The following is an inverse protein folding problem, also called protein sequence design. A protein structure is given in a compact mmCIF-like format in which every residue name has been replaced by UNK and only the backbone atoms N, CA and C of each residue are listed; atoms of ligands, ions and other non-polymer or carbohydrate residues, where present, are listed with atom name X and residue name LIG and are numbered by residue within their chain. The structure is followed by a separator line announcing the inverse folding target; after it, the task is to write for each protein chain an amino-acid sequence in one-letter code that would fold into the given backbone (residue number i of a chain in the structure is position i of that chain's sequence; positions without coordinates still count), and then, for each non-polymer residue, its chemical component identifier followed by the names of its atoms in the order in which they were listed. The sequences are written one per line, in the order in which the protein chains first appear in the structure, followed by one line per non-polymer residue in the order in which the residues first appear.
data_IF_405165462726
#
_entry.id   IF_405165462726
#
_cell.length_a   1.000
_cell.length_b   1.000
_cell.length_c   1.000
_cell.angle_alpha   90.00
_cell.angle_beta   90.00
_cell.angle_gamma   90.00
#
_symmetry.space_group_name_H-M   'P 1'
#
loop_
_entity.id
_entity.type
_entity.pdbx_description
1 polymer ?
#
# COMPACT_ATOMS: atom_id res chain seq x y z
N UNK A 1 7.65 11.65 -16.74
CA UNK A 1 7.53 10.33 -15.83
C UNK A 1 5.83 10.51 -15.70
N UNK A 2 5.87 9.02 -15.76
CA UNK A 2 4.77 8.03 -15.52
C UNK A 2 4.81 7.87 -14.24
N UNK A 3 3.57 8.41 -13.23
CA UNK A 3 3.43 8.56 -12.07
C UNK A 3 2.37 7.52 -11.79
N UNK A 4 2.31 6.21 -11.42
CA UNK A 4 1.08 5.06 -11.23
C UNK A 4 0.52 5.33 -10.19
N UNK A 5 -0.15 6.19 -9.90
CA UNK A 5 -0.96 6.21 -8.79
C UNK A 5 -2.24 5.60 -8.63
N UNK A 6 -2.48 4.41 -8.20
CA UNK A 6 -3.95 3.70 -7.96
C UNK A 6 -4.50 4.47 -6.50
N UNK A 7 -5.15 5.21 -6.98
CA UNK A 7 -6.64 5.40 -5.82
C UNK A 7 -7.65 5.63 -6.32
N UNK A 8 -8.60 4.97 -5.63
CA UNK A 8 -9.79 5.04 -6.51
C UNK A 8 -10.96 5.98 -5.00
N UNK A 9 -10.87 7.05 -5.20
CA UNK A 9 -11.93 7.66 -4.79
C UNK A 9 -11.37 9.14 -4.01
N UNK A 10 -13.05 10.00 -4.03
CA UNK A 10 -12.73 11.31 -4.01
C UNK A 10 -12.49 11.89 -2.42
N UNK A 11 -12.36 11.77 -1.68
CA UNK A 11 -12.01 12.01 -0.68
C UNK A 11 -10.76 12.06 0.03
N UNK A 12 -10.33 10.64 -0.64
CA UNK A 12 -8.90 10.31 -0.41
C UNK A 12 -8.13 11.22 -1.14
N UNK A 13 -8.82 11.75 -2.17
CA UNK A 13 -7.79 12.74 -2.94
C UNK A 13 -7.61 13.67 -2.35
N UNK A 14 -7.83 14.35 -1.42
CA UNK A 14 -7.72 15.73 -0.52
C UNK A 14 -6.50 15.35 0.34
N UNK A 15 -6.24 13.94 0.74
CA UNK A 15 -5.22 13.85 1.67
C UNK A 15 -4.00 13.50 1.25
N UNK A 16 -4.80 12.78 -0.68
CA UNK A 16 -3.51 12.76 -1.54
C UNK A 16 -2.71 13.98 -1.76
N UNK A 17 -3.35 14.71 -2.12
CA UNK A 17 -2.87 16.04 -2.23
C UNK A 17 -1.90 16.60 -1.17
N UNK A 18 -2.11 16.62 0.07
CA UNK A 18 -0.97 16.43 1.18
C UNK A 18 -0.23 16.09 1.07
N UNK A 19 -0.27 14.81 0.99
CA UNK A 19 1.05 13.76 0.65
C UNK A 19 1.86 13.88 -0.33
N UNK A 20 1.30 13.90 -1.80
CA UNK A 20 2.16 14.23 -2.88
C UNK A 20 3.16 16.06 -2.37
N UNK A 21 2.27 16.99 -1.76
CA UNK A 21 2.91 17.98 -1.08
C UNK A 21 4.09 18.15 -0.77
N UNK A 22 3.84 17.12 0.07
CA UNK A 22 4.92 16.72 1.47
C UNK A 22 6.13 15.96 0.79
N UNK A 23 5.96 15.54 -0.10
CA UNK A 23 6.59 14.24 -0.57
C UNK A 23 7.71 15.01 -1.37
N UNK A 24 7.10 16.14 -2.78
CA UNK A 24 7.89 16.65 -3.44
C UNK A 24 8.63 17.73 -2.94
N UNK A 25 8.45 18.30 -1.84
CA UNK A 25 9.09 19.29 -0.60
C UNK A 25 10.43 18.32 -0.08
N UNK A 26 10.25 17.07 0.26
CA UNK A 26 11.20 16.36 0.59
C UNK A 26 12.52 16.16 0.09
N UNK A 27 11.50 15.26 -1.45
CA UNK A 27 12.47 15.06 -2.66
C UNK A 27 13.32 16.63 -3.13
N UNK A 28 12.74 17.78 -3.14
CA UNK A 28 13.37 19.03 -3.58
C UNK A 28 14.25 19.34 -2.38
N UNK A 29 13.95 19.65 -0.82
CA UNK A 29 14.90 19.97 -0.41
C UNK A 29 15.86 19.20 0.04
N UNK A 30 15.83 17.90 -0.22
CA UNK A 30 17.53 16.86 -0.19
C UNK A 30 17.78 16.83 -1.76
N UNK A 31 17.48 17.22 -2.59
CA UNK A 31 17.53 17.07 -4.13
C UNK A 31 18.00 15.40 -4.45
N UNK A 32 17.03 15.02 -4.26
CA UNK A 32 16.59 13.20 -4.44
C UNK A 32 16.28 13.25 -6.00
N UNK A 33 17.04 13.04 -7.43
CA UNK A 33 17.58 12.85 -8.47
C UNK A 33 16.09 11.67 -8.98
N UNK A 34 15.13 11.97 -9.90
CA UNK A 34 14.17 11.65 -10.10
C UNK A 34 15.03 10.33 -11.19
N UNK A 35 14.49 9.12 -11.35
CA UNK A 35 14.75 8.13 -12.28
C UNK A 35 14.96 8.89 -13.69
N UNK A 36 15.80 8.28 -14.90
CA UNK A 36 15.81 8.89 -15.90
C UNK A 36 15.63 7.18 -16.20
N UNK A 37 14.40 6.81 -17.20
CA UNK A 37 14.73 5.62 -17.60
C UNK A 37 15.52 5.29 -18.79
N UNK A 38 15.68 6.99 -19.86
CA UNK A 38 16.91 6.14 -20.55
C UNK A 38 18.21 5.81 -20.47
N UNK A 39 18.47 6.71 -19.00
CA UNK A 39 20.14 6.75 -18.90
C UNK A 39 20.15 5.62 -17.34
N UNK A 40 19.38 5.17 -17.13
CA UNK A 40 19.24 4.02 -16.34
C UNK A 40 19.76 4.91 -14.53
N UNK A 41 20.25 6.51 -14.73
CA UNK A 41 20.46 6.98 -13.43
C UNK A 41 19.20 7.75 -12.71
N UNK A 42 20.13 8.39 -11.52
CA UNK A 42 18.47 8.90 -10.39
C UNK A 42 18.57 8.04 -9.46
N UNK A 43 17.92 8.13 -8.33
CA UNK A 43 17.79 7.39 -7.34
C UNK A 43 16.52 6.97 -7.11
N UNK A 44 15.38 7.91 -7.04
CA UNK A 44 13.92 7.62 -6.79
C UNK A 44 13.02 7.40 -8.22
N UNK A 45 13.01 6.53 -8.31
CA UNK A 45 12.36 5.64 -9.48
C UNK A 45 10.21 5.71 -9.60
N UNK A 46 10.01 5.42 -8.23
CA UNK A 46 8.20 5.53 -7.68
C UNK A 46 8.05 5.55 -6.76
N UNK A 47 7.36 6.52 -6.33
CA UNK A 47 6.87 6.16 -4.79
C UNK A 47 5.47 5.39 -5.28
N UNK A 48 5.11 4.09 -4.31
CA UNK A 48 3.39 3.89 -4.08
C UNK A 48 3.15 4.40 -3.09
N UNK A 49 1.80 4.63 -3.10
CA UNK A 49 0.71 4.91 -1.63
C UNK A 49 0.01 4.18 -1.86
N UNK A 50 -0.14 3.62 -0.23
CA UNK A 50 -1.86 2.79 -0.12
C UNK A 50 -2.29 3.30 1.44
N UNK A 51 -3.74 3.84 1.06
CA UNK A 51 -4.21 4.36 2.30
C UNK A 51 -5.00 3.31 2.76
N UNK A 52 -4.91 3.22 4.49
CA UNK A 52 -5.57 2.35 5.22
C UNK A 52 -6.63 3.36 5.85
N UNK A 53 -7.39 2.44 5.53
CA UNK A 53 -8.70 3.61 6.78
C UNK A 53 -9.13 2.57 7.92
N UNK A 54 -8.35 1.44 8.68
CA UNK A 54 -8.50 0.48 9.46
C UNK A 54 -8.64 1.15 10.55
N UNK A 55 -9.04 1.84 11.10
CA UNK A 55 -9.24 2.09 12.88
C UNK A 55 -10.11 1.17 13.16
N UNK A 56 -9.88 0.17 14.71
CA UNK A 56 -11.41 -0.14 15.19
C UNK A 56 -11.73 0.77 16.26
N UNK A 57 -11.09 1.54 16.94
CA UNK A 57 -11.44 2.83 17.85
C UNK A 57 -12.50 3.51 17.06
N UNK A 58 -12.63 4.18 15.73
CA UNK A 58 -13.66 4.87 14.91
C UNK A 58 -14.76 4.22 14.49
N UNK A 59 -15.70 5.02 14.37
CA UNK A 59 -16.82 4.56 13.68
C UNK A 59 -16.86 4.64 12.42
N UNK A 60 -16.92 3.79 11.58
CA UNK A 60 -17.10 3.32 9.77
C UNK A 60 -17.02 4.95 9.31
N UNK A 61 -18.34 5.66 9.89
CA UNK A 61 -18.14 7.03 9.27
C UNK A 61 -17.14 8.20 9.15
N UNK A 62 -16.31 7.52 10.16
CA UNK A 62 -15.25 8.67 10.98
C UNK A 62 -13.84 7.91 9.61
N UNK A 63 -14.05 6.65 9.67
CA UNK A 63 -12.75 6.04 9.47
C UNK A 63 -11.72 6.81 7.78
N UNK A 64 -12.81 7.17 6.72
CA UNK A 64 -12.12 7.45 5.57
C UNK A 64 -11.25 8.88 5.61
N UNK A 65 -11.59 9.50 6.71
CA UNK A 65 -11.38 11.32 6.91
C UNK A 65 -9.82 10.72 8.15
N UNK A 66 -10.05 10.07 8.68
CA UNK A 66 -8.79 9.50 9.33
C UNK A 66 -7.74 8.31 8.94
N UNK A 67 -7.98 8.15 7.38
CA UNK A 67 -6.91 7.68 6.57
C UNK A 67 -6.17 7.68 6.74
N UNK A 68 -4.91 6.64 7.04
CA UNK A 68 -3.71 6.89 7.07
C UNK A 68 -2.59 6.22 6.01
N UNK A 69 -1.34 6.51 5.68
CA UNK A 69 -0.48 6.55 3.79
C UNK A 69 0.20 5.72 4.72
N UNK A 70 0.11 4.13 3.91
CA UNK A 70 1.51 3.72 3.76
C UNK A 70 2.22 4.14 2.76
N UNK A 71 3.44 4.52 2.63
CA UNK A 71 4.45 4.82 1.74
C UNK A 71 5.78 3.59 1.01
N UNK A 72 5.39 3.72 0.13
CA UNK A 72 6.55 2.44 -0.40
C UNK A 72 7.77 3.53 -1.56
N UNK A 73 9.14 3.86 -1.25
CA UNK A 73 9.90 4.27 -2.19
C UNK A 73 10.24 3.36 -2.79
N UNK A 74 10.38 3.23 -3.97
CA UNK A 74 11.36 2.55 -4.75
C UNK A 74 12.41 3.24 -5.78
N UNK A 75 13.94 2.44 -4.94
CA UNK A 75 14.84 3.22 -4.83
C UNK A 75 15.53 2.33 -6.03
N UNK A 76 16.05 3.04 -6.83
CA UNK A 76 17.19 2.86 -7.26
C UNK A 76 18.82 2.68 -7.14
N UNK A 77 19.24 1.33 -6.33
CA UNK A 77 20.04 0.48 -5.58
C UNK A 77 19.67 -0.69 -5.37
N UNK A 78 20.91 -1.70 -5.45
CA UNK A 78 20.98 -2.66 -4.92
C UNK A 78 21.10 -2.92 -3.37
N UNK A 79 21.82 -2.33 -2.49
CA UNK A 79 21.45 -2.81 -1.21
C UNK A 79 21.26 -1.26 -0.74
N UNK A 80 21.27 -1.46 0.70
CA UNK A 80 21.25 -0.72 1.62
C UNK A 80 21.86 0.24 2.14
N UNK A 81 23.47 -0.25 1.65
CA UNK A 81 24.88 0.42 2.02
C UNK A 81 25.46 1.13 0.66
N UNK A 82 24.40 1.31 -0.26
CA UNK A 82 25.12 2.59 -1.33
C UNK A 82 25.40 3.49 -0.83
N UNK A 83 26.07 4.24 -1.77
CA UNK A 83 26.29 6.05 -1.91
C UNK A 83 24.92 6.93 -1.50
N UNK A 84 23.89 6.28 -2.11
CA UNK A 84 22.40 6.73 -2.15
C UNK A 84 21.84 6.62 -0.63
N UNK A 85 21.91 5.79 0.31
CA UNK A 85 21.64 5.61 1.11
C UNK A 85 21.18 6.46 1.99
N UNK A 86 22.12 7.71 2.45
CA UNK A 86 22.08 8.42 3.51
C UNK A 86 21.09 9.71 2.74
N UNK A 87 20.51 9.86 1.48
CA UNK A 87 19.68 10.43 1.21
C UNK A 87 18.40 9.96 1.27
N UNK A 88 17.98 8.35 1.19
CA UNK A 88 16.99 7.57 1.40
C UNK A 88 16.55 7.89 2.74
N UNK A 89 17.86 7.78 4.11
CA UNK A 89 17.50 7.62 5.45
C UNK A 89 17.14 8.94 5.42
N UNK A 90 17.52 10.52 4.68
CA UNK A 90 17.26 11.61 5.19
C UNK A 90 16.09 11.74 4.72
N UNK A 91 15.28 11.55 3.19
CA UNK A 91 13.97 11.86 2.89
C UNK A 91 12.68 10.50 3.98
N UNK A 92 13.32 9.46 4.60
CA UNK A 92 12.20 9.02 5.30
C UNK A 92 12.62 9.88 6.57
N UNK A 93 13.64 10.37 7.05
CA UNK A 93 13.14 11.01 8.23
C UNK A 93 12.51 12.44 8.52
N UNK A 94 12.81 12.99 7.13
CA UNK A 94 11.97 13.88 6.94
C UNK A 94 10.62 13.75 6.74
N UNK A 95 10.28 12.76 6.13
CA UNK A 95 8.72 12.77 5.58
C UNK A 95 8.21 12.34 7.22
N UNK A 96 8.45 11.07 7.91
CA UNK A 96 8.38 10.60 9.34
C UNK A 96 7.97 11.85 10.43
N UNK A 97 9.20 12.47 10.42
CA UNK A 97 8.95 14.01 11.14
C UNK A 97 7.80 15.04 10.88
N UNK A 98 7.67 15.07 9.65
CA UNK A 98 6.50 15.64 9.09
C UNK A 98 4.91 15.30 9.04
N UNK A 99 4.89 13.98 9.43
CA UNK A 99 3.67 13.38 8.82
C UNK A 99 3.57 11.89 9.63
N UNK A 100 4.56 11.36 10.46
CA UNK A 100 4.18 10.16 11.64
C UNK A 100 3.85 10.28 12.50
N UNK A 101 3.97 9.87 13.61
CA UNK A 101 3.07 9.69 14.96
C UNK A 101 3.54 10.84 15.43
N UNK A 102 4.67 11.53 15.49
CA UNK A 102 4.97 12.86 16.18
C UNK A 102 4.30 14.07 15.78
N UNK A 103 4.19 14.05 14.38
CA UNK A 103 3.44 15.14 13.79
C UNK A 103 2.16 15.45 14.40
N UNK A 104 1.55 16.31 14.08
CA UNK A 104 0.27 17.20 14.27
C UNK A 104 -0.95 16.53 13.27
N UNK A 105 -0.69 16.29 12.33
CA UNK A 105 -0.94 15.36 11.12
C UNK A 105 -1.43 14.14 11.32
N UNK A 106 -0.30 13.45 11.96
CA UNK A 106 -0.34 11.90 12.39
C UNK A 106 -1.02 10.99 10.80
N UNK A 107 -0.56 11.43 9.36
CA UNK A 107 -0.83 10.90 8.72
C UNK A 107 -0.09 9.67 7.57
N UNK A 108 0.80 9.19 7.96
CA UNK A 108 1.69 8.31 7.44
C UNK A 108 1.81 7.21 8.16
N UNK A 109 1.70 6.25 7.88
CA UNK A 109 1.01 5.21 8.95
C UNK A 109 2.90 4.16 8.68
N UNK A 110 3.25 3.74 7.79
CA UNK A 110 4.71 3.26 7.82
C UNK A 110 5.30 3.77 6.41
N UNK A 111 6.86 3.42 6.47
CA UNK A 111 7.28 3.86 5.50
C UNK A 111 8.30 2.82 4.71
N UNK A 112 8.40 2.32 3.40
CA UNK A 112 8.99 1.29 3.19
C UNK A 112 10.22 1.32 2.17
N UNK A 113 10.87 0.75 1.84
CA UNK A 113 11.78 0.95 0.50
C UNK A 113 11.67 -0.75 -0.42
N UNK A 114 11.35 -0.21 -1.60
CA UNK A 114 12.01 -1.34 -2.35
C UNK A 114 13.23 -0.81 -3.36
N UNK A 115 14.11 -2.22 -3.24
CA UNK A 115 15.35 -2.11 -3.75
C UNK A 115 15.38 -2.57 -5.55
N UNK A 116 15.10 -1.41 -6.20
CA UNK A 116 15.19 -2.15 -7.73
C UNK A 116 16.21 -1.37 -8.70
N UNK A 117 16.86 -2.16 -9.49
CA UNK A 117 17.77 -1.54 -10.39
C UNK A 117 17.56 -2.54 -11.99
N UNK A 118 16.93 -3.33 -12.02
CA UNK A 118 16.40 -3.58 -13.36
C UNK A 118 15.95 -2.54 -14.03
N UNK A 119 16.33 -2.70 -15.14
CA UNK A 119 16.10 -1.84 -16.69
C UNK A 119 14.58 -2.16 -17.33
N UNK A 120 13.89 -3.16 -17.05
CA UNK A 120 12.87 -3.13 -17.10
C UNK A 120 11.48 -2.74 -16.80
N UNK A 121 10.39 -2.91 -17.51
CA UNK A 121 8.90 -2.07 -17.00
C UNK A 121 8.45 -2.24 -15.68
N UNK A 122 9.27 -3.21 -14.73
CA UNK A 122 9.05 -4.15 -13.18
C UNK A 122 9.06 -3.05 -12.56
N UNK A 123 7.73 -2.90 -11.69
CA UNK A 123 7.85 -1.59 -10.57
C UNK A 123 8.61 -1.70 -9.76
N UNK A 124 8.83 -2.91 -9.16
CA UNK A 124 9.22 -3.69 -7.62
C UNK A 124 10.74 -5.03 -8.11
N UNK A 125 11.09 -4.31 -7.17
CA UNK A 125 12.55 -5.62 -7.03
C UNK A 125 12.01 -6.64 -6.30
N UNK A 126 12.94 -7.31 -6.07
CA UNK A 126 12.42 -8.46 -5.02
C UNK A 126 13.09 -8.21 -3.22
N UNK A 127 14.08 -7.04 -3.58
CA UNK A 127 14.24 -7.06 -1.94
C UNK A 127 13.16 -5.41 -1.15
N UNK A 128 12.68 -5.66 -0.35
CA UNK A 128 11.68 -4.82 0.75
C UNK A 128 12.61 -4.64 2.02
N UNK A 129 12.52 -3.53 2.33
CA UNK A 129 12.94 -3.44 3.85
C UNK A 129 11.52 -2.03 3.96
N UNK A 130 11.23 -2.28 5.81
CA UNK A 130 10.90 -1.79 6.74
C UNK A 130 11.90 -0.81 7.10
N UNK A 131 11.04 0.48 6.75
CA UNK A 131 12.58 1.98 7.40
C UNK A 131 11.77 2.37 8.91
N UNK A 132 10.36 2.69 8.94
CA UNK A 132 9.68 3.12 9.98
C UNK A 132 8.40 3.03 10.26
N UNK A 133 7.68 3.15 11.23
CA UNK A 133 6.33 2.96 11.70
C UNK A 133 5.50 1.40 11.63
N UNK A 134 4.41 1.66 11.38
CA UNK A 134 3.65 0.67 11.81
C UNK A 134 4.50 -1.12 10.37
N UNK A 135 4.17 -1.72 10.78
CA UNK A 135 4.58 -3.40 9.63
C UNK A 135 3.49 -3.98 9.25
N UNK A 136 2.50 -4.08 9.87
CA UNK A 136 1.09 -4.74 9.55
C UNK A 136 0.32 -3.44 8.96
N UNK A 137 -0.47 -3.96 7.89
CA UNK A 137 -0.97 -2.62 7.09
C UNK A 137 -2.38 -3.28 7.04
N UNK A 138 -2.91 -3.28 7.97
CA UNK A 138 -4.72 -3.83 7.97
C UNK A 138 -5.55 -3.25 7.27
N UNK A 139 -6.36 -4.12 6.93
CA UNK A 139 -8.04 -3.57 6.12
C UNK A 139 -8.84 -4.28 6.34
N UNK A 140 -10.18 -3.96 6.32
CA UNK A 140 -11.63 -4.62 6.40
C UNK A 140 -12.05 -4.97 5.39
N UNK A 141 -12.00 -5.67 4.75
CA UNK A 141 -12.36 -5.72 3.43
C UNK A 141 -13.65 -7.68 3.44
N UNK A 142 -15.06 -6.87 2.83
CA UNK A 142 -15.42 -8.76 2.90
C UNK A 142 -16.27 -9.57 3.97
N UNK A 143 -16.32 -8.50 5.25
CA UNK A 143 -16.39 -8.52 6.53
C UNK A 143 -15.06 -9.43 7.62
N UNK A 144 -14.06 -9.56 6.60
CA UNK A 144 -13.06 -9.82 7.41
C UNK A 144 -11.68 -8.84 7.71
N UNK A 145 -10.90 -8.91 8.70
CA UNK A 145 -9.86 -8.11 8.67
C UNK A 145 -8.51 -9.33 7.97
N UNK A 146 -7.69 -7.88 7.08
CA UNK A 146 -6.49 -8.30 6.49
C UNK A 146 -5.08 -7.75 6.42
N UNK A 147 -4.36 -8.22 6.80
CA UNK A 147 -2.27 -7.56 6.66
C UNK A 147 -2.66 -8.01 5.42
N UNK A 148 -1.89 -7.08 4.70
CA UNK A 148 -1.15 -6.81 3.48
C UNK A 148 -0.41 -6.31 3.37
N UNK A 149 1.16 -7.09 2.94
CA UNK A 149 2.07 -6.64 2.63
C UNK A 149 2.24 -5.47 1.40
N UNK A 150 3.54 -4.40 0.87
CA UNK A 150 3.70 -3.69 0.09
C UNK A 150 3.59 -4.18 -1.33
N UNK A 151 3.95 -5.53 -1.20
CA UNK A 151 4.25 -6.53 -2.59
C UNK A 151 3.02 -6.43 -2.99
N UNK A 152 2.09 -6.97 -2.01
CA UNK A 152 1.14 -7.72 -2.14
C UNK A 152 0.35 -7.14 -3.31
N UNK A 153 -1.26 -8.28 -4.04
CA UNK A 153 -1.64 -6.95 -4.89
C UNK A 153 -2.85 -6.93 -3.75
N UNK A 154 -3.06 -5.52 -4.18
CA UNK A 154 -4.98 -4.67 -3.40
C UNK A 154 -5.86 -4.40 -4.49
N UNK A 155 -6.99 -4.65 -4.03
CA UNK A 155 -8.22 -3.88 -5.07
C UNK A 155 -8.01 -2.27 -5.32
N UNK A 156 -7.82 -1.45 -5.74
CA UNK A 156 -7.71 0.01 -5.80
C UNK A 156 -8.90 0.71 -5.44
N UNK A 157 -9.96 -0.40 -5.65
CA UNK A 157 -11.07 0.24 -5.11
C UNK A 157 -11.64 -0.42 -4.16
N UNK A 158 -11.53 -0.61 -2.91
CA UNK A 158 -11.94 -1.18 -2.02
C UNK A 158 -13.71 -1.26 -1.97
N UNK A 159 -14.56 -0.53 -2.06
CA UNK A 159 -15.83 -0.38 -1.97
C UNK A 159 -16.49 -0.65 -2.88
N UNK A 160 -15.78 -1.20 -4.40
CA UNK A 160 -16.33 -1.64 -5.41
C UNK A 160 -16.19 -2.85 -5.21
N UNK A 161 -14.62 -3.74 -4.82
CA UNK A 161 -14.33 -4.90 -4.73
C UNK A 161 -15.31 -5.16 -3.26
N UNK A 162 -15.78 -4.39 -1.97
CA UNK A 162 -16.91 -4.79 -0.92
C UNK A 162 -18.33 -4.95 -1.36
N UNK A 163 -18.84 -4.64 -2.65
CA UNK A 163 -19.69 -4.70 -3.15
C UNK A 163 -20.03 -5.72 -4.02
N UNK A 164 -18.71 -6.13 -5.08
CA UNK A 164 -18.51 -7.35 -5.29
C UNK A 164 -18.38 -8.27 -4.63
N UNK A 165 -17.75 -8.77 -3.55
CA UNK A 165 -18.10 -9.89 -2.64
C UNK A 165 -19.13 -10.02 -1.84
N UNK A 166 -20.06 -8.46 -1.33
CA UNK A 166 -21.25 -9.20 -0.95
C UNK A 166 -22.10 -9.89 -2.46
N UNK A 167 -22.23 -9.50 -3.21
CA UNK A 167 -22.98 -10.42 -4.26
C UNK A 167 -22.32 -11.37 -4.45
N UNK A 168 -21.41 -11.94 -4.37
CA UNK A 168 -20.39 -13.12 -4.82
C UNK A 168 -21.20 -14.05 -4.01
N UNK A 169 -20.88 -13.52 -2.68
CA UNK A 169 -21.82 -14.27 -1.11
C UNK A 169 -23.44 -14.96 -1.06
N UNK A 170 -24.07 -14.73 -2.38
CA UNK A 170 -25.01 -14.69 -2.85
C UNK A 170 -25.43 -15.96 -3.78
N UNK A 171 -24.60 -16.05 -4.63
CA UNK A 171 -24.56 -16.94 -5.21
C UNK A 171 -23.80 -18.16 -4.97
N UNK A 172 -22.88 -18.21 -3.67
CA UNK A 172 -22.42 -19.34 -3.28
C UNK A 172 -23.37 -19.68 -2.38
N UNK A 173 -23.96 -21.35 -2.73
CA UNK A 173 -24.55 -21.77 -1.73
C UNK A 173 -24.25 -22.72 -0.42
N UNK A 174 -25.24 -22.56 0.39
CA UNK A 174 -24.87 -23.35 1.98
C UNK A 174 -24.55 -24.35 1.18
N UNK A 175 -23.37 -25.05 2.22
CA UNK A 175 -23.09 -26.47 2.40
C UNK A 175 -21.63 -26.61 1.43
N UNK A 176 -21.55 -25.68 0.25
CA UNK A 176 -20.45 -25.65 -0.85
C UNK A 176 -19.05 -26.01 -0.15
N UNK A 177 -18.06 -26.66 -0.87
CA UNK A 177 -17.02 -26.56 -0.90
C UNK A 177 -16.32 -25.71 -2.09
N UNK A 178 -15.58 -24.85 -1.76
CA UNK A 178 -15.11 -23.94 -2.79
C UNK A 178 -13.75 -24.18 -2.25
N UNK A 179 -13.34 -23.61 -3.82
CA UNK A 179 -11.70 -23.84 -4.03
C UNK A 179 -11.18 -22.24 -4.86
N UNK A 180 -10.67 -21.37 -4.36
CA UNK A 180 -9.96 -20.01 -4.48
C UNK A 180 -9.14 -19.86 -5.12
N UNK A 181 -8.89 -19.70 -6.83
CA UNK A 181 -7.88 -19.89 -7.22
C UNK A 181 -6.86 -18.64 -8.01
N UNK A 182 -5.91 -18.65 -7.82
CA UNK A 182 -5.27 -17.46 -7.81
C UNK A 182 -5.44 -16.32 -6.65
N UNK A 183 -5.85 -17.06 -5.46
CA UNK A 183 -6.18 -16.72 -4.19
C UNK A 183 -5.30 -15.28 -3.78
N UNK A 184 -4.12 -14.98 -4.37
CA UNK A 184 -3.66 -13.92 -4.06
C UNK A 184 -2.82 -13.49 -2.26
N UNK A 185 -3.44 -12.55 -1.68
CA UNK A 185 -4.01 -12.54 -0.16
C UNK A 185 -4.88 -13.23 0.24
N UNK A 186 -5.81 -13.77 -0.14
CA UNK A 186 -6.88 -14.31 0.43
C UNK A 186 -8.15 -14.14 0.49
N UNK A 187 -8.18 -12.36 0.31
CA UNK A 187 -9.46 -12.02 0.66
C UNK A 187 -10.73 -12.66 -0.24
N UNK A 188 -11.02 -13.46 -0.97
CA UNK A 188 -11.70 -13.47 -1.76
C UNK A 188 -12.55 -15.21 -1.11
N UNK A 189 -11.22 -16.19 -0.65
CA UNK A 189 -11.61 -17.28 0.01
C UNK A 189 -12.20 -16.81 1.34
N UNK A 190 -11.05 -16.00 2.30
CA UNK A 190 -11.24 -15.42 3.37
C UNK A 190 -12.59 -14.67 4.00
N UNK A 191 -12.86 -14.20 2.68
CA UNK A 191 -14.40 -13.14 2.43
C UNK A 191 -15.82 -14.52 2.60
N UNK A 192 -15.63 -15.54 1.57
CA UNK A 192 -16.75 -16.15 1.67
C UNK A 192 -16.65 -17.37 2.65
N UNK A 193 -15.50 -17.60 3.38
CA UNK A 193 -15.25 -18.68 4.83
C UNK A 193 -15.89 -17.95 5.71
N UNK A 194 -16.09 -17.12 6.17
CA UNK A 194 -16.11 -15.46 7.10
C UNK A 194 -17.91 -15.31 7.01
N UNK A 195 -18.38 -15.70 5.71
CA UNK A 195 -19.82 -16.08 5.48
C UNK A 195 -20.21 -17.19 6.09
N UNK A 196 -19.82 -18.31 6.92
CA UNK A 196 -20.24 -19.53 7.09
C UNK A 196 -21.18 -20.25 6.59
N UNK A 197 -21.16 -20.18 4.89
CA UNK A 197 -22.25 -20.73 4.14
C UNK A 197 -21.14 -21.90 3.56
N UNK A 198 -20.32 -22.01 3.51
CA UNK A 198 -19.45 -23.28 2.56
C UNK A 198 -19.04 -23.93 4.12
N UNK A 199 -19.03 -25.09 3.32
CA UNK A 199 -18.16 -26.78 4.58
C UNK A 199 -16.70 -26.40 4.57
N UNK A 200 -16.38 -25.90 3.52
CA UNK A 200 -14.52 -25.89 3.41
C UNK A 200 -14.52 -24.92 2.28
N UNK A 201 -13.11 -24.23 2.48
CA UNK A 201 -12.54 -22.91 1.49
C UNK A 201 -11.54 -23.54 1.41
N UNK A 202 -10.87 -23.59 -0.21
CA UNK A 202 -9.25 -24.10 0.51
C UNK A 202 -8.61 -22.76 -1.19
N UNK A 203 -7.46 -22.73 -0.97
CA UNK A 203 -6.43 -21.53 -1.04
C UNK A 203 -5.58 -21.58 -2.19
N UNK A 204 -5.63 -21.34 -3.38
CA UNK A 204 -4.29 -21.95 -3.93
C UNK A 204 -3.51 -20.56 -4.94
N UNK A 205 -2.82 -20.24 -4.47
CA UNK A 205 -1.73 -19.00 -4.79
C UNK A 205 -0.96 -19.32 -6.16
#
# INVERSE_FOLDING_TARGET
MSWIFQCVEHIIRVSILHYDGLIFLGISRLDIQPYDEDLGTGELRYVQMAVTTYNTSLPVTERYQNGKVQIALVWNSRTEHSQSSDKLNALSNFLWENGGLSSNTHLIHSIWVNFQTSTSNIIFGNRWRHLVGERDFWEHIGGVDISLDPSSFGQANTQAFNSLLRRLHKYVPYGSSVVDLYAGAGVIGLSIAASRKCRQVCEMR
#
